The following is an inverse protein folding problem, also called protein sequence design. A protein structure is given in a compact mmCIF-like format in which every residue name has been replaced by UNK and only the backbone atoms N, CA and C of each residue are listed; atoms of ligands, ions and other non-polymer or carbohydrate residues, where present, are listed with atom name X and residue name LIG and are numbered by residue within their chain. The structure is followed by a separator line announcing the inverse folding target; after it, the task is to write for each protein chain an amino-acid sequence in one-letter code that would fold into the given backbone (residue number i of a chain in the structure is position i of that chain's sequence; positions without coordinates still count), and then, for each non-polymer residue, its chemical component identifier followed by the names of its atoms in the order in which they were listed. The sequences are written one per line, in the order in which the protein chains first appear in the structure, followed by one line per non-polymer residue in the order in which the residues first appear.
data_IF_252884437058
#
_entry.id   IF_252884437058
#
_cell.length_a   1.000
_cell.length_b   1.000
_cell.length_c   1.000
_cell.angle_alpha   90.00
_cell.angle_beta   90.00
_cell.angle_gamma   90.00
#
_symmetry.space_group_name_H-M   'P 1'
#
loop_
_entity.id
_entity.type
_entity.pdbx_description
1 polymer ?
#
# COMPACT_ATOMS: atom_id res chain seq x y z
N UNK A 1 7.69 -2.40 18.93
CA UNK A 1 6.41 -2.81 19.07
C UNK A 1 5.96 -1.24 17.88
N UNK A 2 6.36 0.31 18.28
CA UNK A 2 5.87 0.96 16.76
C UNK A 2 5.56 0.64 15.60
N UNK A 3 6.71 0.13 14.94
CA UNK A 3 7.04 -0.88 13.43
C UNK A 3 6.11 -1.03 13.61
N UNK A 4 5.44 -2.35 14.24
CA UNK A 4 4.36 -3.19 14.21
C UNK A 4 3.22 -2.81 14.20
N UNK A 5 3.08 -1.71 14.95
CA UNK A 5 1.50 -1.01 14.73
C UNK A 5 1.06 -0.41 13.81
N UNK A 6 2.40 0.26 13.18
CA UNK A 6 2.31 0.83 11.79
C UNK A 6 1.70 -0.46 10.76
N UNK A 7 2.65 -0.82 10.73
CA UNK A 7 2.23 -2.08 9.78
C UNK A 7 1.19 -2.47 10.07
N UNK A 8 0.57 -3.18 10.81
CA UNK A 8 -0.70 -3.40 11.46
C UNK A 8 -1.70 -1.97 10.81
N UNK A 9 -1.99 -1.45 11.06
CA UNK A 9 -2.89 0.10 10.79
C UNK A 9 -2.90 -0.18 9.63
N UNK A 10 -1.75 -0.29 8.92
CA UNK A 10 -1.77 0.10 7.05
C UNK A 10 -2.29 -1.32 6.54
N UNK A 11 -1.97 -2.69 7.26
CA UNK A 11 -2.41 -3.75 6.75
C UNK A 11 -4.04 -3.65 6.76
N UNK A 12 -4.96 -3.69 8.17
CA UNK A 12 -6.08 -2.89 8.20
C UNK A 12 -6.51 -1.87 6.77
N UNK A 13 -6.15 -1.01 6.52
CA UNK A 13 -6.28 0.34 5.64
C UNK A 13 -6.28 -0.33 4.21
N UNK A 14 -5.67 -1.02 4.21
CA UNK A 14 -5.96 -2.16 2.63
C UNK A 14 -6.70 -3.07 3.27
N UNK A 15 -7.56 -3.07 3.55
CA UNK A 15 -8.42 -4.57 3.67
C UNK A 15 -8.12 -5.67 4.50
N UNK A 16 -6.93 -5.54 5.31
CA UNK A 16 -6.68 -6.73 5.98
C UNK A 16 -7.71 -7.45 7.35
N UNK A 17 -7.97 -8.36 7.55
CA UNK A 17 -9.28 -9.17 8.09
C UNK A 17 -8.42 -9.14 9.58
N UNK A 18 -9.43 -9.02 10.41
CA UNK A 18 -9.07 -8.92 11.30
C UNK A 18 -9.19 -10.09 12.69
N UNK A 19 -10.02 -10.99 12.01
CA UNK A 19 -9.78 -12.22 12.27
C UNK A 19 -9.99 -13.42 10.75
N UNK A 20 -9.97 -14.37 11.38
CA UNK A 20 -10.04 -15.79 10.53
C UNK A 20 -9.23 -16.47 10.67
N UNK A 21 -9.54 -17.41 9.99
CA UNK A 21 -8.26 -18.59 9.15
C UNK A 21 -8.00 -18.46 8.09
N UNK A 22 -6.70 -18.39 8.20
CA UNK A 22 -6.08 -18.61 6.49
C UNK A 22 -6.39 -19.69 5.67
N UNK A 23 -6.08 -18.97 4.25
CA UNK A 23 -6.76 -20.28 3.17
C UNK A 23 -5.93 -20.68 2.37
N UNK A 24 -5.91 -21.74 1.59
CA UNK A 24 -4.87 -22.17 0.45
C UNK A 24 -4.90 -20.97 -1.02
N UNK A 25 -3.94 -21.09 -1.11
CA UNK A 25 -3.85 -20.24 -2.62
C UNK A 25 -4.07 -21.23 -3.67
N UNK A 26 -3.71 -20.70 -4.85
CA UNK A 26 -4.02 -21.60 -6.16
C UNK A 26 -2.43 -22.49 -6.82
N UNK A 27 -1.56 -22.43 -5.74
CA UNK A 27 -0.99 -23.15 -5.80
C UNK A 27 -0.64 -24.40 -4.19
N UNK A 28 -1.96 -24.75 -3.95
CA UNK A 28 -1.89 -25.03 -2.54
C UNK A 28 -1.00 -24.54 -1.31
N UNK A 29 -0.43 -23.52 -1.03
CA UNK A 29 -0.22 -23.22 -0.38
C UNK A 29 -0.57 -22.39 0.80
N UNK A 30 -0.55 -22.83 2.03
CA UNK A 30 -1.55 -22.07 3.00
C UNK A 30 -0.72 -20.47 3.44
N UNK A 31 -1.71 -19.53 3.27
CA UNK A 31 -1.71 -18.37 3.28
C UNK A 31 -2.44 -17.36 4.62
N UNK A 32 -1.64 -16.96 5.55
CA UNK A 32 -2.23 -16.56 6.74
C UNK A 32 -3.22 -14.74 6.61
N UNK A 33 -4.20 -14.77 7.33
CA UNK A 33 -4.56 -13.13 7.25
C UNK A 33 -3.46 -12.75 7.69
N UNK A 34 -2.98 -11.17 6.90
CA UNK A 34 -1.67 -10.15 6.82
C UNK A 34 -1.57 -9.93 8.90
N UNK A 35 -2.63 -9.41 9.29
CA UNK A 35 -2.33 -9.45 10.80
C UNK A 35 -1.82 -10.59 11.75
N UNK A 36 -2.01 -11.55 11.46
CA UNK A 36 -1.13 -12.96 11.93
C UNK A 36 -0.02 -13.03 11.79
N UNK A 37 0.35 -12.99 10.33
CA UNK A 37 1.88 -12.60 9.71
C UNK A 37 2.59 -11.32 10.79
N UNK A 38 2.08 -10.30 11.08
CA UNK A 38 2.53 -9.28 11.48
C UNK A 38 2.31 -9.09 12.60
N UNK A 39 1.61 -9.37 13.45
CA UNK A 39 1.49 -9.56 14.71
C UNK A 39 1.28 -11.45 15.53
N UNK A 40 2.58 -11.93 15.58
CA UNK A 40 2.47 -13.43 15.41
C UNK A 40 1.88 -13.63 16.64
N UNK A 41 2.19 -13.32 17.71
CA UNK A 41 1.83 -13.56 19.33
C UNK A 41 0.14 -13.01 19.09
N UNK A 42 -0.68 -14.11 19.68
CA UNK A 42 -2.11 -14.34 19.68
C UNK A 42 -2.67 -13.40 20.35
N UNK A 43 -2.11 -13.11 21.79
CA UNK A 43 -2.23 -12.61 23.15
C UNK A 43 -1.96 -11.14 22.54
N UNK A 44 -0.57 -10.63 21.79
CA UNK A 44 -0.82 -9.16 21.35
C UNK A 44 -1.89 -8.55 20.03
N UNK A 45 -1.74 -9.54 19.57
CA UNK A 45 -3.01 -9.31 18.42
C UNK A 45 -4.22 -9.42 18.82
N UNK A 46 -4.56 -9.85 20.01
CA UNK A 46 -5.59 -9.82 20.56
C UNK A 46 -5.69 -8.42 21.14
N UNK A 47 -4.92 -7.99 22.04
CA UNK A 47 -5.32 -6.89 22.60
C UNK A 47 -4.79 -5.71 22.11
N UNK A 48 -4.52 -5.71 21.03
CA UNK A 48 -4.11 -4.94 19.48
C UNK A 48 -5.70 -4.38 18.99
N UNK A 49 -6.41 -5.83 18.58
CA UNK A 49 -7.76 -5.10 17.73
C UNK A 49 -9.02 -5.20 19.14
N UNK A 50 -8.43 -5.22 20.12
CA UNK A 50 -9.51 -5.19 21.19
C UNK A 50 -9.36 -3.09 21.71
N UNK A 51 -8.08 -2.55 21.16
CA UNK A 51 -8.02 -1.42 21.75
C UNK A 51 -9.23 -0.71 21.21
N UNK A 52 -9.55 0.52 22.06
CA UNK A 52 -11.03 1.04 21.97
C UNK A 52 -10.38 1.51 20.76
N UNK A 53 -9.50 2.73 20.37
CA UNK A 53 -8.54 3.37 19.23
C UNK A 53 -8.67 2.27 18.24
N UNK A 54 -8.28 1.40 18.03
CA UNK A 54 -8.22 0.32 17.40
C UNK A 54 -9.70 0.14 16.22
N UNK A 55 -10.53 -0.15 17.32
CA UNK A 55 -11.83 -1.02 16.92
C UNK A 55 -12.60 0.43 16.62
N UNK A 56 -12.12 1.77 16.75
CA UNK A 56 -12.72 3.21 16.31
C UNK A 56 -12.38 3.40 14.89
N UNK A 57 -10.81 2.92 14.97
CA UNK A 57 -10.44 3.08 13.41
C UNK A 57 -10.29 2.03 12.16
N UNK A 58 -10.86 0.58 12.80
CA UNK A 58 -11.98 -0.07 11.93
C UNK A 58 -12.98 0.26 11.23
N UNK A 59 -13.75 0.59 12.61
CA UNK A 59 -15.01 0.79 11.97
C UNK A 59 -15.06 2.12 11.01
N UNK A 60 -14.32 3.44 10.90
CA UNK A 60 -14.23 4.62 10.09
C UNK A 60 -13.61 3.92 8.95
N UNK A 61 -12.81 2.97 8.88
CA UNK A 61 -12.25 2.93 7.69
C UNK A 61 -12.96 1.82 7.01
N UNK A 62 -14.06 0.98 7.59
CA UNK A 62 -14.97 0.52 7.00
C UNK A 62 -16.01 1.20 6.33
N UNK A 63 -16.98 2.29 7.17
CA UNK A 63 -17.74 3.11 6.34
C UNK A 63 -17.04 4.07 5.61
N UNK A 64 -15.71 4.07 5.44
CA UNK A 64 -15.06 5.02 4.38
C UNK A 64 -15.01 4.12 3.24
N UNK A 65 -14.91 2.44 3.11
CA UNK A 65 -14.64 2.14 2.51
C UNK A 65 -16.40 1.82 1.60
N UNK A 66 -17.26 1.63 2.25
CA UNK A 66 -18.79 1.09 2.00
C UNK A 66 -19.11 2.38 0.54
N UNK A 67 -18.43 3.80 1.74
CA UNK A 67 -19.10 5.10 0.96
C UNK A 67 -18.37 5.01 -0.46
N UNK A 68 -16.99 4.85 -0.66
CA UNK A 68 -16.04 4.73 -1.53
C UNK A 68 -16.63 3.84 -2.26
N UNK A 69 -17.44 2.35 -2.20
CA UNK A 69 -17.74 1.88 -3.21
C UNK A 69 -18.35 2.24 -3.36
N UNK A 70 -19.56 2.81 -2.61
CA UNK A 70 -21.17 3.11 -3.23
C UNK A 70 -21.17 4.36 -4.36
N UNK A 71 -20.17 5.17 -4.07
CA UNK A 71 -19.94 6.56 -5.10
C UNK A 71 -19.04 5.77 -6.24
N UNK A 72 -18.00 4.85 -5.97
CA UNK A 72 -17.85 4.27 -7.34
C UNK A 72 -18.53 3.50 -8.04
N UNK A 73 -19.36 2.50 -7.38
CA UNK A 73 -20.82 2.10 -8.51
C UNK A 73 -21.56 3.14 -8.78
N UNK A 74 -22.11 4.38 -8.53
CA UNK A 74 -22.89 5.12 -9.20
C UNK A 74 -21.95 6.09 -10.02
N UNK A 75 -21.14 6.54 -10.09
CA UNK A 75 -20.36 7.29 -10.88
C UNK A 75 -19.30 6.49 -11.72
N UNK A 76 -18.86 5.34 -11.53
CA UNK A 76 -17.81 5.10 -12.52
C UNK A 76 -18.63 3.53 -12.92
N UNK A 77 -19.94 3.98 -14.11
CA UNK A 77 -20.93 2.33 -14.42
C UNK A 77 -19.28 1.41 -15.41
N UNK A 78 -18.92 1.86 -15.69
CA UNK A 78 -17.17 1.17 -16.29
C UNK A 78 -17.01 0.29 -15.42
N UNK A 79 -16.98 0.22 -14.53
CA UNK A 79 -16.16 -0.51 -13.41
C UNK A 79 -16.78 -1.71 -13.97
N UNK A 80 -18.37 -1.78 -13.98
CA UNK A 80 -19.10 -3.25 -14.19
C UNK A 80 -18.68 -4.37 -15.57
N UNK A 81 -17.53 -3.14 -16.33
CA UNK A 81 -17.29 -4.72 -17.36
C UNK A 81 -16.10 -5.22 -17.02
N UNK A 82 -15.15 -4.50 -15.70
CA UNK A 82 -14.07 -5.74 -15.66
C UNK A 82 -14.31 -6.80 -15.02
N UNK A 83 -13.98 -7.56 -15.78
CA UNK A 83 -13.81 -9.61 -15.30
C UNK A 83 -13.13 -9.48 -14.29
N UNK A 84 -11.67 -8.42 -13.66
CA UNK A 84 -10.68 -8.93 -13.06
C UNK A 84 -11.33 -8.15 -11.46
N UNK A 85 -12.20 -7.55 -11.81
CA UNK A 85 -12.74 -6.43 -10.26
C UNK A 85 -14.25 -7.89 -9.45
N UNK A 86 -14.87 -8.01 -10.43
CA UNK A 86 -15.76 -9.84 -10.39
C UNK A 86 -15.20 -10.87 -9.19
N UNK A 87 -16.12 -11.19 -8.56
CA UNK A 87 -15.83 -12.46 -7.45
C UNK A 87 -16.43 -13.84 -9.01
N UNK A 88 -16.04 -15.03 -8.38
CA UNK A 88 -16.60 -15.95 -9.16
C UNK A 88 -18.15 -16.26 -9.53
N UNK A 89 -19.02 -15.19 -8.66
CA UNK A 89 -20.72 -15.20 -8.94
C UNK A 89 -20.80 -13.48 -9.71
N UNK A 90 -19.51 -13.57 -10.47
CA UNK A 90 -20.34 -12.10 -11.35
C UNK A 90 -20.61 -10.98 -10.70
N UNK A 91 -20.32 -10.83 -9.43
CA UNK A 91 -20.89 -9.64 -8.39
C UNK A 91 -19.43 -9.01 -8.81
N UNK A 92 -19.62 -7.77 -8.23
CA UNK A 92 -18.47 -6.54 -8.07
C UNK A 92 -17.69 -7.03 -6.16
N UNK A 93 -16.25 -7.33 -6.53
CA UNK A 93 -15.97 -7.32 -5.04
C UNK A 93 -15.32 -5.74 -4.49
N UNK A 94 -16.15 -5.67 -3.63
CA UNK A 94 -15.69 -4.28 -3.09
C UNK A 94 -14.40 -4.45 -2.80
N UNK A 95 -13.27 -5.06 -2.15
CA UNK A 95 -12.08 -5.07 -1.71
C UNK A 95 -10.96 -5.06 -3.30
N UNK A 96 -11.77 -5.54 -4.00
CA UNK A 96 -11.02 -5.20 -5.81
C UNK A 96 -11.07 -3.69 -5.88
N UNK A 97 -12.68 -3.52 -6.06
CA UNK A 97 -12.69 -1.74 -6.63
C UNK A 97 -11.91 -1.21 -5.72
N UNK A 98 -11.94 -1.21 -4.91
CA UNK A 98 -11.38 -0.28 -3.83
C UNK A 98 -9.49 -0.31 -3.94
N UNK A 99 -9.01 -1.42 -4.04
CA UNK A 99 -7.67 -1.46 -4.46
C UNK A 99 -7.24 -0.99 -6.16
N UNK A 100 -8.29 -1.55 -6.59
CA UNK A 100 -8.08 -0.57 -7.97
C UNK A 100 -8.40 0.62 -7.73
N UNK A 101 -8.89 1.38 -7.52
CA UNK A 101 -9.27 2.68 -7.71
C UNK A 101 -7.86 3.86 -6.67
N UNK A 102 -7.60 2.75 -5.64
CA UNK A 102 -6.16 3.36 -5.33
C UNK A 102 -5.58 3.31 -5.89
N UNK A 103 -4.66 2.19 -6.37
CA UNK A 103 -3.80 2.01 -7.50
C UNK A 103 -3.97 3.00 -8.75
N UNK A 104 -4.92 3.41 -9.60
CA UNK A 104 -5.48 4.21 -10.23
C UNK A 104 -5.13 5.28 -9.47
N UNK A 105 -5.61 5.83 -8.59
CA UNK A 105 -5.17 7.16 -8.24
C UNK A 105 -3.59 7.46 -7.82
N UNK A 106 -3.12 6.18 -7.20
CA UNK A 106 -1.61 6.37 -7.43
C UNK A 106 -0.66 6.35 -8.49
N UNK A 107 -1.37 6.07 -9.78
CA UNK A 107 -0.55 6.20 -10.96
C UNK A 107 -0.67 7.22 -11.21
N UNK A 108 -2.31 8.13 -11.56
CA UNK A 108 -2.63 9.02 -12.03
C UNK A 108 -1.37 10.27 -10.92
N UNK A 109 -1.08 10.58 -10.24
CA UNK A 109 -0.19 11.47 -9.37
C UNK A 109 0.92 10.81 -9.93
N UNK A 110 1.89 9.88 -9.84
CA UNK A 110 3.04 9.44 -10.33
C UNK A 110 3.34 10.21 -11.65
N UNK A 111 1.89 9.71 -12.91
CA UNK A 111 1.63 10.15 -14.18
C UNK A 111 2.11 12.10 -14.42
N UNK A 112 1.17 12.49 -13.26
CA UNK A 112 1.86 14.18 -13.04
C UNK A 112 2.93 14.26 -12.55
N UNK A 113 3.75 13.89 -11.74
CA UNK A 113 5.15 13.99 -10.89
C UNK A 113 6.07 13.94 -12.43
N UNK A 114 5.89 12.50 -13.17
CA UNK A 114 6.26 12.39 -14.20
C UNK A 114 6.34 13.99 -15.32
N UNK A 115 5.20 14.13 -15.61
CA UNK A 115 4.86 15.07 -16.80
C UNK A 115 5.62 16.32 -16.15
N UNK A 116 5.49 17.32 -14.95
CA UNK A 116 6.04 18.18 -14.62
C UNK A 116 7.75 18.01 -14.75
N UNK A 117 8.36 16.61 -13.88
CA UNK A 117 9.21 16.64 -13.98
C UNK A 117 9.95 17.01 -15.38
N UNK A 118 9.65 16.29 -16.13
CA UNK A 118 10.30 16.09 -17.43
C UNK A 118 9.89 17.75 -18.06
N UNK A 119 8.58 18.46 -17.50
CA UNK A 119 8.55 19.52 -18.24
C UNK A 119 9.74 20.70 -17.64
N UNK A 120 10.78 20.28 -16.61
CA UNK A 120 11.78 20.94 -16.28
C UNK A 120 13.01 20.52 -16.61
N UNK A 121 13.22 19.14 -17.92
CA UNK A 121 14.33 18.88 -18.47
C UNK A 121 14.95 17.65 -17.14
N UNK A 122 14.05 17.32 -16.33
CA UNK A 122 14.22 16.21 -15.09
C UNK A 122 13.13 14.97 -15.71
N UNK A 123 14.10 13.88 -16.71
CA UNK A 123 13.13 13.11 -17.22
C UNK A 123 13.39 11.65 -16.04
N UNK A 124 12.43 11.28 -15.61
CA UNK A 124 12.26 9.94 -15.32
C UNK A 124 13.27 8.77 -15.69
N UNK A 125 13.90 7.63 -14.68
CA UNK A 125 14.30 6.88 -15.08
C UNK A 125 14.09 5.67 -14.97
N UNK A 126 12.94 5.33 -13.78
CA UNK A 126 12.26 4.23 -13.86
C UNK A 126 10.87 4.99 -12.90
N UNK A 127 9.84 4.18 -12.59
CA UNK A 127 8.80 4.43 -11.75
C UNK A 127 8.40 2.77 -10.98
N UNK A 128 8.26 2.67 -10.39
CA UNK A 128 8.23 1.74 -8.93
C UNK A 128 6.71 1.97 -8.05
N UNK A 129 6.10 1.71 -7.68
CA UNK A 129 4.84 1.68 -6.97
C UNK A 129 4.74 3.45 -7.05
N UNK A 130 4.68 3.70 -6.01
CA UNK A 130 4.68 4.98 -5.02
C UNK A 130 5.72 6.37 -4.99
N UNK A 131 6.74 5.22 -6.02
CA UNK A 131 8.44 6.01 -6.05
C UNK A 131 9.17 6.64 -7.52
N UNK A 132 9.12 7.34 -7.86
CA UNK A 132 10.19 7.98 -9.13
C UNK A 132 11.40 8.30 -8.65
N UNK A 133 11.90 7.27 -10.02
CA UNK A 133 13.55 7.33 -10.07
C UNK A 133 14.54 8.55 -10.83
N UNK A 134 15.07 9.32 -10.28
CA UNK A 134 15.30 10.33 -11.47
C UNK A 134 16.87 9.99 -11.35
N UNK A 135 18.07 10.92 -12.51
CA UNK A 135 19.23 10.69 -12.51
C UNK A 135 19.98 11.70 -11.54
N UNK A 136 19.30 12.82 -11.02
CA UNK A 136 19.63 13.50 -10.56
C UNK A 136 18.43 14.21 -9.15
N UNK A 137 18.52 14.43 -8.00
CA UNK A 137 17.95 15.00 -7.15
C UNK A 137 17.10 16.23 -8.03
N UNK A 138 15.93 16.59 -7.73
CA UNK A 138 14.73 17.46 -7.60
C UNK A 138 15.39 18.28 -6.96
N UNK A 139 15.13 19.67 -7.35
CA UNK A 139 15.33 20.89 -6.57
C UNK A 139 14.32 20.92 -5.59
N UNK A 140 14.88 21.66 -4.76
CA UNK A 140 13.83 21.97 -3.57
C UNK A 140 12.08 22.81 -4.39
N UNK A 141 12.50 23.79 -4.68
CA UNK A 141 11.75 24.48 -5.78
C UNK A 141 10.79 23.78 -5.95
N UNK A 142 10.98 22.90 -7.38
CA UNK A 142 10.41 22.14 -8.39
C UNK A 142 9.37 20.96 -7.32
N UNK A 143 9.89 20.38 -6.86
CA UNK A 143 9.40 19.40 -5.90
C UNK A 143 8.34 20.05 -4.93
N UNK A 144 8.57 21.14 -4.21
CA UNK A 144 7.30 21.94 -3.60
C UNK A 144 6.02 22.32 -5.34
N UNK A 145 6.63 22.80 -6.15
CA UNK A 145 5.19 22.93 -6.99
C UNK A 145 4.95 22.03 -7.24
N UNK A 146 5.39 20.97 -7.29
CA UNK A 146 4.90 19.15 -7.57
C UNK A 146 3.85 18.69 -6.64
N UNK A 147 4.36 19.31 -5.39
CA UNK A 147 3.46 18.95 -4.27
C UNK A 147 2.48 19.95 -4.10
N UNK A 148 2.43 21.08 -4.38
CA UNK A 148 1.06 22.20 -5.04
C UNK A 148 0.32 21.72 -6.05
N UNK A 149 0.91 21.31 -6.97
CA UNK A 149 -0.08 20.98 -8.11
C UNK A 149 -0.65 19.64 -7.87
N UNK A 150 -0.23 18.24 -7.35
CA UNK A 150 -0.81 17.67 -7.11
C UNK A 150 -1.75 17.97 -5.37
N UNK A 151 -1.53 18.44 -4.76
CA UNK A 151 -2.58 18.98 -3.73
C UNK A 151 -3.63 20.02 -4.29
N UNK A 152 -3.71 20.66 -5.44
CA UNK A 152 -4.89 21.55 -5.91
C UNK A 152 -5.44 20.38 -6.94
N UNK A 153 -5.21 19.76 -7.90
CA UNK A 153 -5.49 18.52 -8.87
C UNK A 153 -6.00 17.46 -8.30
N UNK A 154 -6.27 17.12 -7.11
CA UNK A 154 -6.57 16.21 -6.27
C UNK A 154 -7.16 16.52 -5.27
N UNK A 155 -6.66 17.90 -4.75
CA UNK A 155 -8.08 18.57 -3.94
C UNK A 155 -7.81 18.28 -2.60
N UNK A 156 -6.13 17.70 -2.34
CA UNK A 156 -5.97 16.73 -1.16
C UNK A 156 -4.53 17.05 -0.53
N UNK A 157 -4.90 18.03 -0.07
CA UNK A 157 -3.39 19.29 1.08
C UNK A 157 -2.76 18.31 1.78
N UNK A 158 -2.64 16.76 2.20
CA UNK A 158 -1.59 15.74 2.59
C UNK A 158 -0.58 15.28 1.28
N UNK A 159 -0.65 15.40 0.16
CA UNK A 159 0.40 15.08 -0.60
C UNK A 159 2.21 16.05 -0.37
N UNK A 160 2.42 15.30 -0.25
CA UNK A 160 4.04 15.09 0.64
C UNK A 160 4.69 14.43 0.08
N UNK A 161 5.64 14.69 -1.11
CA UNK A 161 7.11 14.27 -1.87
C UNK A 161 8.56 13.95 -1.08
N UNK A 162 8.44 12.52 -0.53
CA UNK A 162 10.31 12.59 -0.01
C UNK A 162 10.76 12.24 -0.74
N UNK A 163 12.39 12.77 -0.60
CA UNK A 163 13.62 12.10 -1.49
C UNK A 163 14.71 11.34 -0.88
N UNK A 164 14.87 10.33 -1.31
CA UNK A 164 15.81 9.80 -0.71
C UNK A 164 16.59 9.40 -1.85
N UNK A 165 18.14 9.35 -1.20
CA UNK A 165 19.43 9.19 -2.05
C UNK A 165 19.33 7.65 -2.01
N UNK A 166 19.35 6.67 -3.25
CA UNK A 166 19.94 5.30 -3.45
C UNK A 166 21.26 5.34 -3.23
N UNK A 167 21.98 4.52 -2.06
CA UNK A 167 22.81 3.92 -1.90
C UNK A 167 23.64 2.95 -2.88
N UNK A 168 24.74 2.58 -3.57
CA UNK A 168 25.00 1.49 -4.14
C UNK A 168 25.28 0.58 -4.02
N UNK A 169 24.12 -0.48 -4.75
CA UNK A 169 24.28 -1.43 -4.10
C UNK A 169 25.71 -1.86 -4.13
N UNK A 170 25.65 -2.55 -2.40
CA UNK A 170 27.00 -3.22 -1.91
C UNK A 170 26.54 -4.51 -1.96
N UNK A 171 26.81 -5.61 -2.74
CA UNK A 171 26.47 -7.16 -2.76
C UNK A 171 26.72 -7.60 -1.24
N UNK A 172 25.76 -8.08 -0.55
CA UNK A 172 25.86 -9.02 0.38
C UNK A 172 26.38 -10.20 0.09
N UNK A 173 27.78 -10.47 1.45
CA UNK A 173 28.52 -11.61 0.91
C UNK A 173 27.83 -12.54 1.17
N UNK A 174 28.23 -13.76 0.41
CA UNK A 174 27.31 -15.04 0.17
C UNK A 174 27.30 -15.17 2.15
N UNK A 175 28.26 -15.17 2.86
CA UNK A 175 28.23 -15.68 4.19
C UNK A 175 27.34 -14.63 4.98
N UNK A 176 27.19 -13.39 4.59
CA UNK A 176 25.84 -12.72 5.23
C UNK A 176 24.25 -13.27 5.07
N UNK A 177 24.19 -13.49 3.85
CA UNK A 177 23.16 -14.28 3.33
C UNK A 177 22.96 -15.76 4.19
N UNK A 178 23.76 -16.71 4.13
CA UNK A 178 23.77 -17.59 5.03
C UNK A 178 23.60 -17.42 6.18
N UNK A 179 24.03 -16.44 7.13
CA UNK A 179 24.11 -16.18 8.27
C UNK A 179 22.80 -15.55 8.73
N UNK A 180 22.51 -14.54 7.87
CA UNK A 180 20.66 -14.34 8.03
C UNK A 180 19.78 -15.13 7.72
N UNK A 181 19.93 -16.41 7.07
CA UNK A 181 19.45 -17.15 6.98
C UNK A 181 19.33 -18.75 8.10
N UNK A 182 20.53 -18.72 8.67
CA UNK A 182 20.59 -19.17 9.75
C UNK A 182 19.97 -18.66 11.09
N UNK A 183 19.89 -17.70 11.32
CA UNK A 183 19.44 -16.49 12.02
C UNK A 183 18.16 -16.83 12.12
N UNK A 184 16.88 -16.83 10.89
CA UNK A 184 15.76 -16.94 10.60
C UNK A 184 15.25 -18.08 11.24
N UNK A 185 16.03 -19.07 11.04
CA UNK A 185 15.47 -20.56 11.23
C UNK A 185 15.43 -20.55 12.69
N UNK A 186 16.77 -19.89 13.38
CA UNK A 186 16.96 -20.11 14.95
C UNK A 186 15.66 -19.82 15.75
N UNK A 187 15.20 -18.61 14.95
CA UNK A 187 13.89 -17.64 15.34
C UNK A 187 12.69 -18.61 15.40
N UNK A 188 12.83 -19.35 14.44
CA UNK A 188 11.24 -20.19 14.26
C UNK A 188 11.08 -21.69 14.98
N UNK A 189 12.08 -21.88 16.08
CA UNK A 189 12.33 -22.78 16.86
C UNK A 189 11.51 -22.53 18.28
#
# INVERSE_FOLDING_TARGET
QLNLIKKALTAISFGAKNSGSGWIDSLGIRRNPALVDILMNKVERQNFISDPTVKAFIAEQHELDDYIFSVAKKNLPELMNFEFLKTASGRLSKSKVLSYLYQHAETNAMDMICTMASNQGKHPIARVHDAVFFKHRLGADLKHEIELDLQESTCNNYWHLTAKQLSRYTPVSLDAIKEEGEHKQRMKL
#
